data_IF_130045935436
#
_entry.id   IF_130045935436
#
_cell.length_a   1.000
_cell.length_b   1.000
_cell.length_c   1.000
_cell.angle_alpha   90.00
_cell.angle_beta   90.00
_cell.angle_gamma   90.00
#
_symmetry.space_group_name_H-M   'P 1'
#
loop_
_entity.id
_entity.type
_entity.pdbx_description
1 polymer ?
#
# COMPACT_ATOMS: atom_id res chain seq x y z
N UNK A 1 -21.14 37.31 -31.97
CA UNK A 1 -20.99 36.94 -30.47
C UNK A 1 -21.02 35.39 -30.14
N UNK A 2 -20.36 34.63 -31.33
CA UNK A 2 -20.55 33.24 -31.47
C UNK A 2 -19.12 32.72 -31.62
N UNK A 3 -18.29 33.03 -31.73
CA UNK A 3 -16.87 32.40 -31.52
C UNK A 3 -16.33 32.21 -30.25
N UNK A 4 -16.64 33.08 -29.27
CA UNK A 4 -16.38 33.28 -28.13
C UNK A 4 -17.01 31.99 -27.21
N UNK A 5 -17.79 31.33 -27.38
CA UNK A 5 -18.30 30.49 -26.69
C UNK A 5 -17.90 29.40 -27.23
N UNK A 6 -17.57 28.87 -28.42
CA UNK A 6 -17.04 27.65 -28.78
C UNK A 6 -15.24 27.33 -28.22
N UNK A 7 -14.46 28.59 -28.42
CA UNK A 7 -12.97 28.68 -27.13
C UNK A 7 -13.73 28.04 -25.70
N UNK A 8 -14.42 28.39 -24.90
CA UNK A 8 -14.84 28.20 -23.63
C UNK A 8 -15.08 26.57 -23.86
N UNK A 9 -15.58 26.09 -24.48
CA UNK A 9 -16.45 24.88 -24.92
C UNK A 9 -15.04 23.61 -24.90
N UNK A 10 -14.11 24.25 -25.92
CA UNK A 10 -12.79 23.43 -25.60
C UNK A 10 -11.68 23.31 -24.64
N UNK A 11 -11.67 25.03 -23.94
CA UNK A 11 -10.75 24.76 -22.69
C UNK A 11 -11.52 23.76 -21.38
N UNK A 12 -12.37 23.40 -21.18
CA UNK A 12 -13.29 22.60 -20.51
C UNK A 12 -12.77 21.22 -20.55
N UNK A 13 -12.78 20.55 -21.93
CA UNK A 13 -12.66 19.23 -22.11
C UNK A 13 -11.07 18.80 -22.24
N UNK A 14 -10.26 19.73 -22.57
CA UNK A 14 -8.95 19.58 -22.44
C UNK A 14 -8.47 19.57 -20.54
N UNK A 15 -8.67 20.14 -19.81
CA UNK A 15 -9.02 19.68 -18.59
C UNK A 15 -9.24 18.44 -17.16
N UNK A 16 -9.45 17.73 -18.54
CA UNK A 16 -9.75 16.67 -17.77
C UNK A 16 -8.67 15.29 -16.95
N UNK A 17 -8.00 15.72 -16.27
CA UNK A 17 -7.11 15.27 -15.52
C UNK A 17 -7.45 13.64 -15.00
N UNK A 18 -7.09 13.38 -15.59
CA UNK A 18 -6.92 11.59 -15.16
C UNK A 18 -6.68 11.60 -13.62
N UNK A 19 -7.44 11.67 -12.27
CA UNK A 19 -6.89 11.40 -11.18
C UNK A 19 -6.54 9.86 -10.47
N UNK A 20 -5.71 9.27 -10.85
CA UNK A 20 -5.30 8.23 -10.43
C UNK A 20 -5.16 8.53 -9.06
N UNK A 21 -5.92 7.33 -8.24
CA UNK A 21 -6.14 7.45 -7.05
C UNK A 21 -4.65 6.20 -6.25
N UNK A 22 -3.58 7.55 -5.68
CA UNK A 22 -2.87 7.43 -5.10
C UNK A 22 -3.03 5.90 -3.83
N UNK A 23 -2.36 4.74 -3.91
CA UNK A 23 -2.12 3.86 -3.05
C UNK A 23 -2.78 4.31 -1.38
N UNK A 24 -3.37 3.71 -0.81
CA UNK A 24 -2.68 4.82 0.61
C UNK A 24 -1.37 3.92 1.50
N UNK A 25 -0.96 4.84 2.50
CA UNK A 25 0.57 4.69 2.77
C UNK A 25 0.14 4.64 4.00
N UNK A 26 0.96 3.45 4.91
CA UNK A 26 1.05 3.09 6.30
C UNK A 26 3.10 3.08 6.22
N UNK A 27 3.32 4.73 6.90
CA UNK A 27 4.84 5.12 7.50
C UNK A 27 4.93 4.99 8.87
N UNK A 28 5.75 3.88 9.08
CA UNK A 28 5.73 3.99 10.79
C UNK A 28 7.02 3.10 11.06
N UNK A 29 7.53 3.18 12.63
CA UNK A 29 8.56 2.16 12.96
C UNK A 29 8.03 1.03 13.18
N UNK A 30 7.84 -0.03 12.59
CA UNK A 30 7.03 -1.27 13.21
C UNK A 30 7.19 -2.03 14.19
N UNK A 31 7.16 -1.61 15.41
CA UNK A 31 7.85 -1.83 17.01
C UNK A 31 6.63 -2.72 17.11
N UNK A 32 5.54 -2.27 17.13
CA UNK A 32 4.13 -2.90 17.47
C UNK A 32 3.29 -4.06 16.73
N UNK A 33 4.10 -4.06 15.42
CA UNK A 33 3.44 -4.80 14.17
C UNK A 33 3.17 -6.46 14.39
N UNK A 34 2.40 -6.91 14.20
CA UNK A 34 2.46 -8.91 14.59
C UNK A 34 2.69 -9.34 13.14
N UNK A 35 3.05 -10.44 12.84
CA UNK A 35 3.35 -11.06 11.38
C UNK A 35 3.27 -12.02 12.26
N UNK A 36 2.16 -12.82 11.65
CA UNK A 36 1.08 -14.53 11.99
C UNK A 36 1.27 -15.02 10.67
N UNK A 37 2.22 -15.98 10.55
CA UNK A 37 1.84 -17.18 9.63
C UNK A 37 0.64 -17.83 9.69
N UNK A 38 -0.19 -18.18 8.91
CA UNK A 38 -1.60 -19.07 8.57
C UNK A 38 -1.07 -20.42 7.79
N UNK A 39 -0.74 -21.06 8.81
CA UNK A 39 -0.34 -22.61 7.33
C UNK A 39 -2.19 -23.18 6.74
N UNK A 40 -2.07 -23.23 5.56
CA UNK A 40 -3.18 -24.09 4.91
C UNK A 40 -4.15 -22.95 4.35
N UNK A 41 -3.55 -21.35 4.54
CA UNK A 41 -4.21 -19.77 4.28
C UNK A 41 -3.52 -20.13 2.36
N UNK A 42 -2.88 -21.12 1.85
CA UNK A 42 -1.43 -20.96 0.94
C UNK A 42 -0.48 -20.24 1.65
N UNK A 43 0.11 -20.65 2.77
CA UNK A 43 1.16 -19.87 3.57
C UNK A 43 1.50 -18.58 3.46
N UNK A 44 -0.13 -17.64 3.94
CA UNK A 44 -0.35 -16.61 4.08
C UNK A 44 0.26 -15.82 5.00
N UNK A 45 0.72 -14.69 4.84
CA UNK A 45 1.72 -14.00 6.06
C UNK A 45 0.25 -13.17 6.66
N UNK A 46 0.18 -12.50 7.54
CA UNK A 46 -0.71 -11.63 8.43
C UNK A 46 -0.08 -10.75 9.14
N UNK A 47 -0.38 -9.64 8.65
CA UNK A 47 0.59 -8.17 9.15
C UNK A 47 -1.29 -7.65 10.13
N UNK A 48 -0.46 -7.52 11.66
CA UNK A 48 -1.85 -7.06 12.65
C UNK A 48 -0.92 -5.75 12.83
N UNK A 49 -1.88 -4.71 13.15
CA UNK A 49 -1.65 -3.80 14.36
C UNK A 49 -0.45 -2.73 13.58
N UNK A 50 -0.99 -2.78 12.02
CA UNK A 50 0.17 -2.01 11.30
C UNK A 50 -0.35 -0.42 11.38
N UNK A 51 -1.30 0.20 11.54
CA UNK A 51 -2.18 1.03 12.10
C UNK A 51 -2.59 1.94 9.98
N UNK A 52 -3.12 0.41 9.10
CA UNK A 52 -4.05 0.67 8.10
C UNK A 52 -5.25 0.84 8.71
N UNK A 53 -5.67 1.29 7.73
CA UNK A 53 -7.22 1.47 7.85
C UNK A 53 -7.92 0.56 7.39
N UNK A 54 -7.41 -0.76 7.23
CA UNK A 54 -8.38 -2.29 7.26
C UNK A 54 -7.81 -2.76 8.37
N UNK A 55 -8.41 -1.70 9.72
CA UNK A 55 -8.84 -2.29 10.67
C UNK A 55 -7.22 -2.73 11.19
N UNK A 56 -5.87 -2.29 11.04
CA UNK A 56 -4.57 -2.42 11.56
C UNK A 56 -4.29 -3.99 10.40
N UNK A 57 -5.05 -4.34 9.80
CA UNK A 57 -4.07 -5.68 8.80
C UNK A 57 -4.05 -5.06 7.46
N UNK A 58 -2.71 -6.21 7.06
CA UNK A 58 -2.54 -6.20 5.93
C UNK A 58 -2.48 -7.41 5.41
N UNK A 59 -2.68 -8.19 4.21
CA UNK A 59 -2.17 -9.29 3.82
C UNK A 59 -1.36 -8.99 2.28
N UNK A 60 -0.86 -10.25 2.09
CA UNK A 60 -0.44 -10.49 0.49
C UNK A 60 -1.19 -10.84 -0.09
N UNK A 61 -1.86 -10.35 -1.95
CA UNK A 61 -2.66 -11.11 -2.20
C UNK A 61 -2.17 -12.57 -3.14
N UNK A 62 -2.79 -12.94 -3.19
CA UNK A 62 -2.67 -14.69 -3.31
C UNK A 62 -2.04 -15.26 -4.69
N UNK A 63 -1.53 -14.00 -5.61
CA UNK A 63 -0.20 -14.34 -6.73
C UNK A 63 1.14 -13.93 -5.88
N UNK A 64 1.44 -13.34 -4.50
CA UNK A 64 2.66 -13.16 -4.10
C UNK A 64 3.53 -14.27 -4.21
N UNK A 65 4.77 -14.31 -4.01
CA UNK A 65 5.57 -15.41 -4.79
C UNK A 65 5.93 -15.65 -2.83
N UNK A 66 6.79 -16.42 -2.58
CA UNK A 66 7.36 -16.68 -1.43
C UNK A 66 8.84 -16.22 -1.12
N UNK A 67 9.15 -15.73 -2.30
CA UNK A 67 10.16 -14.12 -2.14
C UNK A 67 10.09 -12.64 -2.05
N UNK A 68 8.86 -12.66 -2.13
CA UNK A 68 7.92 -11.60 -1.51
C UNK A 68 7.72 -11.50 -0.09
N UNK A 69 7.12 -12.50 0.18
CA UNK A 69 7.13 -12.56 1.47
C UNK A 69 8.13 -12.93 2.50
N UNK A 70 9.52 -13.36 2.23
CA UNK A 70 10.28 -13.60 2.93
C UNK A 70 11.21 -12.36 2.75
N UNK A 71 10.84 -11.08 1.80
CA UNK A 71 11.67 -10.40 2.04
C UNK A 71 10.78 -8.81 2.39
N UNK A 72 9.51 -9.19 2.33
CA UNK A 72 8.76 -7.90 3.29
C UNK A 72 8.71 -8.84 5.36
N UNK A 73 8.92 -10.14 5.25
CA UNK A 73 9.80 -10.53 6.62
C UNK A 73 10.64 -9.68 7.00
N UNK A 74 11.77 -10.20 6.27
CA UNK A 74 13.08 -9.22 6.59
C UNK A 74 13.12 -8.27 6.32
N UNK A 75 12.54 -6.95 6.23
CA UNK A 75 12.29 -5.58 5.97
C UNK A 75 12.04 -5.24 7.34
N UNK A 76 10.86 -5.80 7.84
CA UNK A 76 10.26 -5.53 8.98
C UNK A 76 10.85 -5.98 10.71
N UNK A 77 11.16 -6.87 10.67
CA UNK A 77 12.01 -7.34 11.19
C UNK A 77 13.72 -6.75 11.18
N UNK A 78 13.98 -6.40 10.10
CA UNK A 78 15.48 -5.52 9.90
C UNK A 78 14.81 -4.10 10.55
N UNK A 79 14.20 -3.32 10.21
CA UNK A 79 13.50 -2.37 10.73
C UNK A 79 12.90 -1.85 12.12
N UNK A 80 12.39 -2.88 12.77
CA UNK A 80 12.13 -3.12 13.77
C UNK A 80 13.40 -3.36 15.00
N UNK A 81 14.55 -3.85 14.59
CA UNK A 81 15.72 -4.25 15.03
C UNK A 81 15.82 -2.85 15.31
N UNK A 82 16.47 -1.69 14.04
CA UNK A 82 17.29 -0.78 13.53
C UNK A 82 16.39 0.41 14.30
N UNK A 83 15.33 0.47 14.63
CA UNK A 83 14.21 1.33 15.20
C UNK A 83 14.02 2.03 13.99
N UNK A 84 14.01 1.78 12.79
CA UNK A 84 13.59 2.57 11.48
C UNK A 84 12.45 2.32 10.70
N UNK A 85 12.08 3.39 10.33
CA UNK A 85 10.47 3.68 9.43
C UNK A 85 10.56 2.35 8.47
N UNK A 86 9.45 2.36 7.93
CA UNK A 86 9.30 1.07 6.50
C UNK A 86 7.87 2.05 6.05
N UNK A 87 7.59 2.19 4.83
CA UNK A 87 6.62 2.26 4.17
C UNK A 87 5.86 1.01 3.40
N UNK A 88 4.60 1.11 3.69
CA UNK A 88 3.83 0.05 3.03
C UNK A 88 2.61 0.75 2.48
N UNK A 89 2.75 0.90 0.57
CA UNK A 89 1.33 0.76 0.12
C UNK A 89 0.68 -0.38 -0.09
N UNK A 90 -0.90 -0.34 0.15
CA UNK A 90 -1.87 -1.10 0.29
C UNK A 90 -3.29 -1.13 -0.81
N UNK A 91 -4.28 -1.87 -1.25
CA UNK A 91 -5.09 -1.61 -1.89
C UNK A 91 -6.40 -1.36 -0.59
N UNK A 92 -7.36 -0.51 -0.32
CA UNK A 92 -7.78 0.02 0.46
C UNK A 92 -9.03 -1.17 -0.06
N UNK A 93 -10.15 -1.90 1.49
CA UNK A 93 -10.65 -2.90 0.62
C UNK A 93 -10.46 -3.94 1.10
N UNK A 94 -9.59 -4.47 0.14
CA UNK A 94 -8.75 -5.45 0.18
C UNK A 94 -7.87 -6.32 0.96
N UNK A 95 -7.09 -4.73 1.82
CA UNK A 95 -5.86 -4.95 2.37
C UNK A 95 -5.10 -5.45 1.86
N UNK A 96 -4.74 -5.81 0.84
CA UNK A 96 -3.89 -5.96 -0.02
C UNK A 96 -2.45 -4.94 -0.10
N UNK A 97 -1.05 -5.80 0.18
CA UNK A 97 -0.14 -4.98 0.14
C UNK A 97 0.30 -5.29 -1.38
N UNK A 98 0.60 -3.67 -1.77
CA UNK A 98 1.56 -3.28 -3.47
C UNK A 98 2.59 -3.24 -3.31
N UNK A 99 3.00 -2.30 -2.34
CA UNK A 99 4.73 -2.10 -2.29
C UNK A 99 5.08 -2.07 -0.69
N UNK A 100 6.35 -2.24 -1.06
CA UNK A 100 6.83 -1.50 0.81
C UNK A 100 7.87 -1.18 0.33
N UNK A 101 8.56 -1.00 1.63
CA UNK A 101 10.32 -1.09 1.75
C UNK A 101 11.07 0.26 2.84
N UNK A 102 12.03 0.23 3.14
CA UNK A 102 12.55 1.12 4.35
C UNK A 102 12.75 2.27 3.75
N UNK A 103 12.25 3.17 4.99
CA UNK A 103 11.89 4.97 4.86
C UNK A 103 13.71 5.29 4.48
N UNK A 104 14.81 6.03 3.55
CA UNK A 104 15.45 6.28 3.99
C UNK A 104 15.95 7.75 4.68
#
# INVERSE_FOLDING_TARGET
MKVRLFLVFWLVLFLSNFSQAAYPKVEVIPESWILENYVGDNDNVKVWNSGSSCSGKLQFPSNSTQGDIDRFWSTVLAAKLAGRKIFVYYIPGECNIKSFGMVQ
#
